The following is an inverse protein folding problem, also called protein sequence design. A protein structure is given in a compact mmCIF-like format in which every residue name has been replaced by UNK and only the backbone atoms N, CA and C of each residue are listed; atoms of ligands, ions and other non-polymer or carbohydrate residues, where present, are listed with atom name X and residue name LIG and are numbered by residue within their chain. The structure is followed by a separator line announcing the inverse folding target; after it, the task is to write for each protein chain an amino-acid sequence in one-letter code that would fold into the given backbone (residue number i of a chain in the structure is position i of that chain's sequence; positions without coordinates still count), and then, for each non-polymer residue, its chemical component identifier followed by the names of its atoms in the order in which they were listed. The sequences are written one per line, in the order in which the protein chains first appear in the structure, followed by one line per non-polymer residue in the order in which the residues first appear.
data_IF_298234290700
#
_entry.id   IF_298234290700
#
_cell.length_a   1.000
_cell.length_b   1.000
_cell.length_c   1.000
_cell.angle_alpha   90.00
_cell.angle_beta   90.00
_cell.angle_gamma   90.00
#
_symmetry.space_group_name_H-M   'P 1'
#
loop_
_entity.id
_entity.type
_entity.pdbx_description
1 polymer ?
#
# COMPACT_ATOMS: atom_id res chain seq x y z
N UNK A 1 -16.36 12.56 18.38
CA UNK A 1 -17.29 11.73 19.36
C UNK A 1 -15.93 10.43 19.48
N UNK A 2 -15.07 11.05 18.61
CA UNK A 2 -13.80 9.62 18.28
C UNK A 2 -14.61 8.20 17.74
N UNK A 3 -15.31 8.35 16.88
CA UNK A 3 -16.15 7.53 16.28
C UNK A 3 -14.89 7.80 14.88
N UNK A 4 -15.00 6.58 13.80
CA UNK A 4 -14.21 6.90 12.76
C UNK A 4 -14.81 7.37 11.45
N UNK A 5 -14.08 8.54 10.93
CA UNK A 5 -14.20 9.17 9.89
C UNK A 5 -14.90 8.17 9.04
N UNK A 6 -16.00 8.29 8.08
CA UNK A 6 -16.44 7.83 6.98
C UNK A 6 -15.46 6.97 5.76
N UNK A 7 -14.44 7.80 5.96
CA UNK A 7 -13.63 7.70 5.06
C UNK A 7 -12.78 6.29 5.65
N UNK A 8 -12.67 6.18 6.57
CA UNK A 8 -11.86 4.72 7.33
C UNK A 8 -12.36 3.50 6.45
N UNK A 9 -13.72 3.63 6.74
CA UNK A 9 -14.67 2.11 6.19
C UNK A 9 -14.54 2.18 4.88
N UNK A 10 -14.44 3.06 3.92
CA UNK A 10 -14.12 3.53 2.20
C UNK A 10 -13.02 2.75 2.26
N UNK A 11 -11.51 3.29 2.65
CA UNK A 11 -10.09 2.79 2.90
C UNK A 11 -10.56 1.04 3.27
N UNK A 12 -10.48 0.51 3.99
CA UNK A 12 -10.71 -0.68 4.50
C UNK A 12 -11.49 -1.37 3.84
N UNK A 13 -12.68 -0.81 3.08
CA UNK A 13 -13.30 -1.78 1.81
C UNK A 13 -12.97 -1.27 0.74
N UNK A 14 -12.01 -0.74 -0.03
CA UNK A 14 -11.21 -0.89 -0.81
C UNK A 14 -9.57 -1.66 -0.90
N UNK A 15 -9.19 -1.61 -0.40
CA UNK A 15 -7.92 -2.27 0.48
C UNK A 15 -8.27 -3.51 0.17
N UNK A 16 -7.69 -4.48 -0.41
CA UNK A 16 -7.34 -6.14 -0.37
C UNK A 16 -7.00 -6.35 1.18
N UNK A 17 -6.37 -5.81 1.56
CA UNK A 17 -5.37 -6.11 2.87
C UNK A 17 -6.90 -5.81 4.06
N UNK A 18 -7.89 -5.34 3.52
CA UNK A 18 -9.03 -4.67 4.56
C UNK A 18 -8.67 -3.63 5.69
N UNK A 19 -7.51 -3.27 5.35
CA UNK A 19 -6.71 -2.12 6.93
C UNK A 19 -6.11 -1.20 5.95
N UNK A 20 -6.13 0.05 6.65
CA UNK A 20 -4.79 1.06 6.36
C UNK A 20 -3.24 0.32 7.04
N UNK A 21 -2.57 0.60 6.17
CA UNK A 21 -0.76 0.32 6.40
C UNK A 21 -0.34 0.84 7.32
N UNK A 22 0.10 -0.25 8.63
CA UNK A 22 0.87 0.52 9.66
C UNK A 22 2.26 0.66 8.94
N UNK A 23 2.99 2.06 9.59
CA UNK A 23 4.15 2.50 9.19
C UNK A 23 4.96 1.88 8.78
N UNK A 24 5.77 0.49 9.66
CA UNK A 24 6.48 -0.01 10.21
C UNK A 24 6.40 -1.61 8.97
N UNK A 25 5.11 -1.50 8.13
CA UNK A 25 5.80 -2.07 6.98
C UNK A 25 6.19 -1.55 5.77
N UNK A 26 6.65 -0.09 5.84
CA UNK A 26 7.35 0.28 4.83
C UNK A 26 8.89 -0.17 5.11
N UNK A 27 9.00 -0.40 6.24
CA UNK A 27 10.61 -0.78 6.80
C UNK A 27 11.05 -2.01 5.97
N UNK A 28 10.49 -2.92 5.57
CA UNK A 28 11.18 -4.22 4.86
C UNK A 28 11.36 -3.56 3.46
N UNK A 29 10.35 -2.87 2.72
CA UNK A 29 10.74 -2.60 1.50
C UNK A 29 11.74 -1.53 1.53
N UNK A 30 11.90 -0.93 2.22
CA UNK A 30 12.95 0.07 2.17
C UNK A 30 14.03 -0.50 2.48
N UNK A 31 14.32 -1.44 3.41
CA UNK A 31 15.35 -2.39 3.75
C UNK A 31 15.70 -3.10 1.64
N UNK A 32 14.81 -3.66 1.47
CA UNK A 32 14.93 -4.50 0.30
C UNK A 32 15.80 -3.40 -0.84
N UNK A 33 15.34 -2.29 -1.11
CA UNK A 33 15.09 -1.33 -1.66
C UNK A 33 16.74 -0.50 -1.78
N UNK A 34 17.45 -0.72 -0.65
CA UNK A 34 18.91 -0.43 0.15
C UNK A 34 19.41 -1.24 0.21
N UNK A 35 19.25 -2.86 0.01
CA UNK A 35 20.20 -3.96 -0.01
C UNK A 35 20.36 -4.29 -1.03
N UNK A 36 21.75 -5.00 -1.19
CA UNK A 36 21.99 -5.89 -2.36
C UNK A 36 21.23 -6.69 -3.19
N UNK A 37 20.18 -6.80 -2.46
CA UNK A 37 18.59 -7.54 -3.12
C UNK A 37 18.22 -7.52 -4.31
N UNK A 38 18.31 -5.81 -4.22
CA UNK A 38 17.90 -4.97 -5.40
C UNK A 38 19.01 -4.39 -6.75
N UNK A 39 20.47 -4.69 -6.54
CA UNK A 39 21.06 -4.07 -7.01
C UNK A 39 20.38 -4.28 -8.79
N UNK A 40 19.87 -5.49 -9.24
CA UNK A 40 19.43 -4.79 -10.97
C UNK A 40 17.94 -4.60 -10.64
N UNK A 41 17.45 -4.04 -10.01
CA UNK A 41 16.01 -3.97 -9.86
C UNK A 41 16.02 -1.90 -9.36
N UNK A 42 15.77 -1.22 -10.73
CA UNK A 42 15.61 0.10 -10.79
C UNK A 42 14.70 0.56 -11.86
N UNK A 43 14.07 1.28 -11.99
CA UNK A 43 13.31 2.44 -12.20
C UNK A 43 12.01 1.87 -12.16
N UNK A 44 11.68 1.38 -11.05
CA UNK A 44 10.31 0.69 -10.86
C UNK A 44 9.72 1.43 -9.76
N UNK A 45 8.29 1.70 -9.84
CA UNK A 45 7.26 2.00 -8.53
C UNK A 45 7.12 0.86 -7.71
N UNK A 46 7.31 0.64 -6.94
CA UNK A 46 6.75 -0.71 -5.88
C UNK A 46 6.03 0.16 -4.89
N UNK A 47 4.40 -0.45 -5.23
CA UNK A 47 3.75 0.16 -4.64
C UNK A 47 3.18 -0.82 -3.16
N UNK A 48 3.48 0.11 -2.03
CA UNK A 48 3.28 -1.18 -0.83
C UNK A 48 1.76 -0.02 0.20
N UNK A 49 1.11 -0.76 -0.50
CA UNK A 49 -0.48 0.25 -0.17
C UNK A 49 -1.69 -1.07 0.08
N UNK A 50 -1.17 -2.25 0.47
CA UNK A 50 -2.44 -3.36 0.56
C UNK A 50 -3.30 -3.55 -0.65
N UNK A 51 -2.68 -3.14 -1.82
CA UNK A 51 -3.70 -3.69 -2.85
C UNK A 51 -4.65 -2.19 -3.43
N UNK A 52 -4.76 -1.57 -2.67
CA UNK A 52 -5.74 -0.20 -3.19
C UNK A 52 -5.50 0.09 -4.46
N UNK A 53 -3.95 0.56 -4.86
CA UNK A 53 -3.94 0.61 -6.07
C UNK A 53 -4.70 -0.58 -7.39
N UNK A 54 -4.45 -1.31 -7.13
CA UNK A 54 -5.16 -2.20 -7.80
C UNK A 54 -6.49 -2.68 -7.83
N UNK A 55 -7.03 -1.92 -6.76
CA UNK A 55 -8.75 -2.23 -6.80
C UNK A 55 -9.10 -0.86 -8.08
N UNK A 56 -8.62 0.31 -7.60
CA UNK A 56 -9.01 1.50 -8.89
C UNK A 56 -8.44 1.29 -10.05
N UNK A 57 -7.67 0.48 -10.18
CA UNK A 57 -7.12 0.04 -11.67
C UNK A 57 -8.11 -0.90 -12.00
N UNK A 58 -9.41 -1.40 -10.98
CA UNK A 58 -10.29 -2.38 -12.11
C UNK A 58 -11.63 -1.72 -12.35
N UNK A 59 -11.50 -0.31 -12.41
CA UNK A 59 -12.76 0.65 -12.59
C UNK A 59 -12.45 1.42 -14.09
N UNK A 60 -12.65 0.63 -15.49
CA UNK A 60 -12.23 1.48 -16.32
C UNK A 60 -13.70 2.24 -16.62
N UNK A 61 -13.25 3.18 -16.16
CA UNK A 61 -14.82 4.22 -16.32
C UNK A 61 -13.91 5.21 -17.18
#
# INVERSE_FOLDING_TARGET
DGSRHPFDSFICAKTPAGRWLDPEELAGPAVFLASKASDFVNGQVIYVDGGIQAYFGKFPG
#
